data_IF_121894215650
#
_entry.id   IF_121894215650
#
_cell.length_a   1.000
_cell.length_b   1.000
_cell.length_c   1.000
_cell.angle_alpha   90.00
_cell.angle_beta   90.00
_cell.angle_gamma   90.00
#
_symmetry.space_group_name_H-M   'P 1'
#
loop_
_entity.id
_entity.type
_entity.pdbx_description
1 polymer ?
#
# COMPACT_ATOMS: atom_id res chain seq x y z
N UNK A 1 -72.47 33.68 -27.62
CA UNK A 1 -72.47 33.84 -26.34
C UNK A 1 -71.82 32.74 -26.39
N UNK A 2 -70.38 33.35 -26.37
CA UNK A 2 -69.51 32.82 -25.17
C UNK A 2 -68.68 33.27 -24.19
N UNK A 3 -69.23 32.83 -22.78
CA UNK A 3 -68.39 33.30 -21.76
C UNK A 3 -67.19 32.66 -21.64
N UNK A 4 -66.21 32.94 -21.55
CA UNK A 4 -64.93 32.69 -21.35
C UNK A 4 -64.76 33.08 -19.98
N UNK A 5 -64.78 31.81 -19.25
CA UNK A 5 -64.21 31.65 -17.59
C UNK A 5 -62.68 32.20 -17.58
N UNK A 6 -62.68 33.36 -16.96
CA UNK A 6 -61.58 34.04 -16.06
C UNK A 6 -60.59 33.00 -14.78
N UNK A 7 -60.26 31.57 -15.03
CA UNK A 7 -59.41 31.30 -13.85
C UNK A 7 -58.37 31.80 -13.60
N UNK A 8 -58.71 32.81 -12.54
CA UNK A 8 -57.36 33.17 -11.79
C UNK A 8 -56.74 32.19 -10.76
N UNK A 9 -55.40 31.24 -10.88
CA UNK A 9 -55.64 30.68 -10.38
C UNK A 9 -54.27 31.25 -8.98
N UNK A 10 -54.92 31.03 -7.65
CA UNK A 10 -54.06 31.99 -6.59
C UNK A 10 -52.83 31.10 -6.37
N UNK A 11 -51.91 30.87 -6.93
CA UNK A 11 -50.43 30.34 -6.19
C UNK A 11 -50.56 30.98 -4.98
N UNK A 12 -50.99 30.88 -4.14
CA UNK A 12 -50.59 30.66 -2.75
C UNK A 12 -48.88 29.92 -2.17
N UNK A 13 -47.66 30.11 -2.44
CA UNK A 13 -46.91 29.59 -2.62
C UNK A 13 -46.47 29.84 -0.95
N UNK A 14 -46.71 28.17 -0.22
CA UNK A 14 -46.58 28.37 1.13
C UNK A 14 -44.63 28.07 0.79
N UNK A 15 -44.34 29.31 1.62
CA UNK A 15 -42.52 29.81 1.54
C UNK A 15 -42.74 28.76 2.91
N UNK A 16 -42.43 27.68 2.85
CA UNK A 16 -41.58 27.11 4.02
C UNK A 16 -40.20 27.74 3.89
N UNK A 17 -40.33 28.49 4.71
CA UNK A 17 -39.11 28.93 4.62
C UNK A 17 -38.58 27.42 6.27
N UNK A 18 -37.58 26.61 6.08
CA UNK A 18 -37.07 25.77 6.67
C UNK A 18 -36.06 26.40 7.83
N UNK A 19 -36.12 26.50 9.50
CA UNK A 19 -35.51 27.49 10.16
C UNK A 19 -34.58 26.70 9.88
N UNK A 20 -33.22 27.59 9.90
CA UNK A 20 -31.61 27.96 9.44
C UNK A 20 -30.87 28.27 11.24
N UNK A 21 -29.93 27.39 11.06
CA UNK A 21 -28.84 27.80 12.39
C UNK A 21 -27.55 28.39 11.94
N UNK A 22 -27.69 29.88 12.41
CA UNK A 22 -26.44 30.69 12.37
C UNK A 22 -25.67 30.79 12.98
N UNK A 23 -24.13 30.99 12.91
CA UNK A 23 -23.10 31.04 13.79
C UNK A 23 -22.12 32.04 13.20
N UNK A 24 -21.97 33.19 13.83
CA UNK A 24 -21.11 34.66 13.81
C UNK A 24 -19.12 34.07 13.99
N UNK A 25 -18.47 35.32 14.49
CA UNK A 25 -17.34 34.74 14.34
C UNK A 25 -16.48 34.68 15.44
N UNK A 26 -17.28 35.10 16.73
CA UNK A 26 -16.95 34.76 17.79
C UNK A 26 -17.69 33.60 18.49
N UNK A 27 -18.97 33.15 17.87
CA UNK A 27 -19.58 32.05 18.09
C UNK A 27 -18.73 30.69 18.27
N UNK A 28 -19.10 29.67 18.73
CA UNK A 28 -18.89 28.13 18.60
C UNK A 28 -20.03 27.42 18.61
N UNK A 29 -19.76 26.20 18.12
CA UNK A 29 -20.59 24.94 18.64
C UNK A 29 -20.27 23.94 19.27
N UNK A 30 -21.19 22.60 19.66
CA UNK A 30 -20.84 21.49 20.21
C UNK A 30 -21.88 21.12 20.08
N UNK A 31 -21.65 19.50 19.22
CA UNK A 31 -22.86 18.60 18.60
C UNK A 31 -22.78 17.21 19.80
N UNK A 32 -24.15 17.56 20.68
CA UNK A 32 -24.08 16.44 21.40
C UNK A 32 -24.69 14.86 20.85
N UNK A 33 -24.18 14.19 20.45
CA UNK A 33 -24.82 12.85 19.71
C UNK A 33 -25.57 11.97 20.64
N UNK A 34 -25.58 12.04 22.01
CA UNK A 34 -26.02 11.09 22.53
C UNK A 34 -28.36 11.51 22.36
N UNK A 35 -28.15 13.00 22.52
CA UNK A 35 -29.34 13.70 22.96
C UNK A 35 -29.86 14.12 21.39
N UNK A 36 -29.27 14.33 20.55
CA UNK A 36 -29.28 14.90 19.35
C UNK A 36 -29.25 16.28 19.57
N UNK A 37 -28.63 17.08 19.98
CA UNK A 37 -28.76 18.16 20.23
C UNK A 37 -27.27 18.97 20.08
N UNK A 38 -27.96 20.28 19.23
CA UNK A 38 -26.66 21.22 18.63
C UNK A 38 -26.77 22.06 19.50
N UNK A 39 -25.88 22.40 20.14
CA UNK A 39 -25.06 23.73 21.04
C UNK A 39 -24.74 24.49 20.60
N UNK A 40 -25.50 26.01 19.95
CA UNK A 40 -24.65 27.25 19.39
C UNK A 40 -24.48 28.02 20.70
N UNK A 41 -23.10 27.86 21.33
CA UNK A 41 -22.56 28.98 22.10
C UNK A 41 -22.08 30.55 21.61
N UNK A 42 -22.64 31.93 22.29
CA UNK A 42 -22.78 32.63 22.05
C UNK A 42 -22.10 33.81 23.44
N UNK A 43 -21.85 34.83 23.72
CA UNK A 43 -21.17 35.64 24.23
C UNK A 43 -21.54 35.56 25.79
N UNK A 44 -22.76 35.48 25.67
CA UNK A 44 -24.27 35.67 27.14
C UNK A 44 -25.47 34.55 26.91
N UNK A 45 -25.06 33.50 25.97
CA UNK A 45 -26.54 32.37 25.61
C UNK A 45 -25.79 31.46 25.15
N UNK A 46 -26.33 30.11 25.06
CA UNK A 46 -26.06 29.10 24.38
C UNK A 46 -27.66 28.66 23.86
N UNK A 47 -27.80 28.43 22.91
CA UNK A 47 -28.79 28.47 22.07
C UNK A 47 -28.79 26.56 22.03
N UNK A 48 -29.84 25.87 22.32
CA UNK A 48 -30.02 24.05 21.74
C UNK A 48 -31.19 24.15 21.19
N UNK A 49 -30.65 23.45 20.32
CA UNK A 49 -31.32 22.86 18.96
C UNK A 49 -31.56 21.66 19.01
N UNK A 50 -32.55 21.06 18.35
CA UNK A 50 -32.95 19.60 17.56
C UNK A 50 -32.10 19.67 16.62
N UNK A 51 -31.47 18.45 16.28
CA UNK A 51 -30.30 18.60 15.40
C UNK A 51 -30.94 17.80 14.16
N UNK A 52 -31.82 17.26 14.50
CA UNK A 52 -33.27 16.38 13.04
C UNK A 52 -34.11 17.92 12.65
N UNK A 53 -34.24 18.72 13.01
CA UNK A 53 -35.61 19.67 12.71
C UNK A 53 -35.36 20.94 12.28
N UNK A 54 -33.98 20.92 13.51
CA UNK A 54 -33.05 22.59 13.90
C UNK A 54 -34.30 23.37 14.94
N UNK A 55 -35.54 22.98 15.30
CA UNK A 55 -36.23 23.70 16.30
C UNK A 55 -35.26 23.80 17.43
N UNK A 56 -35.81 25.39 17.83
CA UNK A 56 -34.97 25.35 18.91
C UNK A 56 -36.12 25.36 20.45
N UNK A 57 -35.00 24.17 21.11
CA UNK A 57 -35.74 23.32 21.96
C UNK A 57 -35.46 23.97 23.03
N UNK A 58 -34.42 25.09 23.25
CA UNK A 58 -34.46 25.47 25.12
C UNK A 58 -33.33 26.81 24.41
N UNK A 59 -33.07 28.42 24.92
CA UNK A 59 -32.25 29.04 25.45
C UNK A 59 -31.73 29.53 26.81
N UNK A 60 -30.64 29.33 27.29
CA UNK A 60 -30.09 29.59 28.84
C UNK A 60 -28.69 30.52 28.33
N UNK A 61 -29.10 31.49 30.02
CA UNK A 61 -28.46 32.67 29.56
C UNK A 61 -26.90 32.00 30.34
N UNK A 62 -26.15 32.24 29.76
CA UNK A 62 -24.50 31.99 30.36
C UNK A 62 -23.87 33.02 30.74
N UNK A 63 -22.74 33.16 31.89
CA UNK A 63 -22.04 34.04 32.58
C UNK A 63 -20.30 33.43 32.12
N UNK A 64 -19.95 34.07 30.96
CA UNK A 64 -18.42 34.07 30.42
C UNK A 64 -17.30 34.74 31.30
N UNK A 65 -16.22 34.44 31.18
CA UNK A 65 -15.35 35.36 31.60
C UNK A 65 -15.28 36.67 30.59
N UNK A 66 -14.67 37.60 30.68
CA UNK A 66 -14.65 38.91 30.29
C UNK A 66 -13.64 38.57 29.19
N UNK A 67 -14.06 39.34 27.78
CA UNK A 67 -13.38 38.79 26.45
C UNK A 67 -12.99 37.15 26.16
N UNK A 68 -14.42 36.53 26.34
CA UNK A 68 -14.22 35.13 26.00
C UNK A 68 -15.12 35.18 25.04
N UNK A 69 -14.07 34.67 23.87
CA UNK A 69 -14.18 34.28 22.11
C UNK A 69 -14.36 32.98 22.06
N UNK A 70 -15.07 32.25 22.27
CA UNK A 70 -15.55 30.60 21.54
C UNK A 70 -14.32 30.31 20.46
N UNK A 71 -14.40 31.21 19.36
CA UNK A 71 -14.02 30.92 18.30
C UNK A 71 -12.39 30.21 18.45
N UNK A 72 -11.94 30.91 19.63
CA UNK A 72 -10.49 30.32 20.00
C UNK A 72 -10.29 28.77 21.06
N UNK A 73 -11.27 28.59 21.40
CA UNK A 73 -11.21 27.18 21.75
C UNK A 73 -12.04 26.20 21.16
N UNK A 74 -11.58 24.73 21.77
CA UNK A 74 -12.05 23.64 21.43
C UNK A 74 -13.26 23.28 22.57
N UNK A 75 -14.66 23.31 21.73
CA UNK A 75 -15.55 22.24 22.79
C UNK A 75 -15.73 21.50 22.78
N UNK A 76 -15.29 20.75 23.92
CA UNK A 76 -16.06 19.20 24.29
C UNK A 76 -16.54 18.52 24.65
N UNK A 77 -17.48 18.23 23.89
CA UNK A 77 -18.75 17.48 24.30
C UNK A 77 -18.94 16.55 25.68
N UNK A 78 -18.70 16.88 26.91
CA UNK A 78 -18.27 15.93 28.00
C UNK A 78 -19.12 16.31 28.81
N UNK A 79 -19.84 15.80 29.81
CA UNK A 79 -20.23 16.05 31.01
C UNK A 79 -19.34 16.55 32.10
N UNK A 80 -19.40 18.39 32.80
CA UNK A 80 -20.05 19.13 32.12
C UNK A 80 -18.78 19.48 30.97
N UNK A 81 -19.23 20.46 30.09
CA UNK A 81 -18.81 20.83 29.07
C UNK A 81 -17.53 21.84 29.10
N UNK A 82 -17.12 21.50 28.10
CA UNK A 82 -15.15 21.80 28.51
C UNK A 82 -14.31 22.63 27.21
N UNK A 83 -14.10 24.08 27.34
CA UNK A 83 -13.64 24.66 26.86
C UNK A 83 -11.98 24.35 26.99
N UNK A 84 -11.41 24.48 25.91
CA UNK A 84 -9.94 23.93 25.48
C UNK A 84 -9.31 25.07 24.29
N UNK A 85 -8.46 25.85 25.15
CA UNK A 85 -7.78 26.91 24.44
C UNK A 85 -6.75 26.64 23.42
N UNK A 86 -7.11 26.67 21.58
CA UNK A 86 -6.67 26.08 20.38
C UNK A 86 -5.17 26.10 20.86
N UNK A 87 -4.43 27.89 21.10
CA UNK A 87 -2.89 28.22 20.87
C UNK A 87 -2.70 27.86 22.64
N UNK A 88 -2.98 27.24 23.82
CA UNK A 88 -2.36 27.18 24.95
C UNK A 88 -3.03 26.55 25.74
N UNK A 89 -2.73 26.33 27.07
CA UNK A 89 -3.18 25.61 28.33
C UNK A 89 -4.15 25.59 29.13
N UNK A 90 -4.88 26.68 28.41
CA UNK A 90 -6.32 27.16 29.30
C UNK A 90 -7.31 26.03 29.66
N UNK A 91 -8.22 26.16 30.09
CA UNK A 91 -9.21 24.69 30.02
C UNK A 91 -10.38 25.63 30.91
N UNK A 92 -11.33 25.83 30.87
CA UNK A 92 -12.76 26.20 30.96
C UNK A 92 -13.69 24.78 31.03
N UNK A 93 -14.99 25.29 32.06
CA UNK A 93 -16.09 24.20 31.99
C UNK A 93 -16.76 25.12 32.36
N UNK A 94 -18.17 24.77 31.85
CA UNK A 94 -19.49 25.35 32.21
C UNK A 94 -20.17 24.48 33.24
N UNK A 95 -19.98 25.47 34.20
CA UNK A 95 -20.55 24.25 35.22
C UNK A 95 -22.45 25.70 35.63
N UNK A 96 -23.41 24.38 35.40
CA UNK A 96 -24.68 25.42 35.83
C UNK A 96 -24.74 26.36 34.39
N UNK A 97 -24.55 27.59 34.91
CA UNK A 97 -25.13 29.19 33.73
C UNK A 97 -23.67 29.06 33.42
N UNK A 98 -22.24 29.25 34.52
CA UNK A 98 -21.01 29.93 34.78
C UNK A 98 -20.18 29.29 33.78
N UNK A 99 -19.11 29.74 32.97
CA UNK A 99 -18.22 29.01 32.56
C UNK A 99 -16.98 29.40 33.33
N UNK A 100 -16.11 28.72 34.09
CA UNK A 100 -15.14 28.98 34.89
C UNK A 100 -14.03 28.06 34.67
N UNK A 101 -12.82 28.80 34.48
CA UNK A 101 -11.79 28.43 34.32
C UNK A 101 -11.37 27.45 35.51
N UNK A 102 -10.65 26.69 35.04
CA UNK A 102 -9.83 25.09 35.97
C UNK A 102 -8.80 24.71 36.27
N UNK A 103 -7.76 25.53 34.78
CA UNK A 103 -6.27 25.11 34.56
C UNK A 103 -5.57 26.54 35.35
N UNK A 104 -3.93 26.09 35.76
CA UNK A 104 -3.47 26.65 36.11
C UNK A 104 -2.28 27.15 35.34
N UNK A 105 -2.59 26.61 33.95
CA UNK A 105 -1.65 26.91 32.75
C UNK A 105 -1.82 28.75 32.51
N UNK A 106 -1.06 28.30 31.05
CA UNK A 106 -1.07 29.75 30.21
C UNK A 106 -1.13 29.77 28.81
N UNK A 107 -1.58 30.96 28.20
CA UNK A 107 -1.71 31.02 26.41
C UNK A 107 -0.21 30.54 26.10
N UNK A 108 0.50 29.38 26.14
CA UNK A 108 2.02 29.16 25.68
C UNK A 108 2.21 29.02 24.83
N UNK A 109 1.30 29.32 23.76
CA UNK A 109 1.65 29.45 21.89
C UNK A 109 2.46 28.52 21.88
N UNK A 110 2.55 26.60 21.97
CA UNK A 110 3.61 25.88 21.85
C UNK A 110 2.68 24.63 21.12
N UNK A 111 1.05 25.00 20.62
CA UNK A 111 0.41 23.70 20.26
C UNK A 111 -0.57 24.17 19.49
N UNK A 112 -0.33 25.10 18.24
CA UNK A 112 -1.03 25.83 17.40
C UNK A 112 -1.66 24.29 16.49
N UNK A 113 -2.65 24.20 15.90
CA UNK A 113 -3.59 23.26 14.90
C UNK A 113 -2.71 21.44 15.52
N UNK A 114 -2.79 21.70 17.10
CA UNK A 114 -2.66 19.88 17.72
C UNK A 114 -4.27 19.80 17.97
N UNK A 115 -3.91 18.09 17.82
CA UNK A 115 -5.05 17.48 18.41
C UNK A 115 -5.89 17.66 19.47
N UNK A 116 -6.74 17.29 19.92
CA UNK A 116 -7.10 17.79 21.09
C UNK A 116 -8.87 16.98 20.90
N UNK A 117 -8.60 15.89 22.09
CA UNK A 117 -9.83 14.68 21.95
C UNK A 117 -9.60 14.39 23.70
N UNK A 118 -10.82 13.14 23.51
CA UNK A 118 -11.46 12.66 25.36
C UNK A 118 -11.01 11.24 24.62
N UNK A 119 -10.42 10.95 26.02
CA UNK A 119 -10.26 9.15 25.97
C UNK A 119 -10.73 8.96 27.57
N UNK A 120 -11.54 7.88 27.90
CA UNK A 120 -12.11 7.24 29.03
C UNK A 120 -12.04 8.78 30.08
N UNK A 121 -12.79 9.75 29.85
CA UNK A 121 -13.03 10.80 30.74
C UNK A 121 -12.09 12.34 30.90
N UNK A 122 -10.89 11.74 29.82
CA UNK A 122 -9.70 12.46 30.02
C UNK A 122 -9.71 13.47 28.68
N UNK A 123 -8.57 14.61 29.22
CA UNK A 123 -8.74 15.39 28.17
C UNK A 123 -7.50 14.98 27.91
N UNK A 124 -6.79 15.15 26.41
CA UNK A 124 -5.64 14.64 25.59
C UNK A 124 -5.42 15.88 24.64
N UNK A 125 -4.72 15.98 24.64
CA UNK A 125 -3.83 16.62 23.31
C UNK A 125 -2.51 16.25 22.89
N UNK A 126 -1.90 16.20 21.28
CA UNK A 126 -0.77 15.64 20.82
C UNK A 126 0.02 17.00 19.45
N UNK A 127 0.77 16.86 19.73
CA UNK A 127 1.39 17.89 18.69
C UNK A 127 1.23 19.36 18.74
N UNK A 128 1.26 19.86 18.03
CA UNK A 128 1.26 21.10 17.35
C UNK A 128 2.53 22.11 16.87
N UNK A 129 2.08 23.39 16.58
CA UNK A 129 3.40 24.10 16.36
C UNK A 129 3.69 25.09 17.38
N UNK A 130 4.93 25.53 17.51
CA UNK A 130 5.31 26.78 18.24
C UNK A 130 6.75 27.10 18.76
N UNK A 131 7.15 28.22 18.71
CA UNK A 131 9.09 28.17 18.53
C UNK A 131 9.33 27.57 17.55
N UNK A 132 8.85 27.52 16.39
CA UNK A 132 9.81 27.65 15.09
C UNK A 132 9.78 26.28 15.40
N UNK A 133 9.29 25.14 15.57
CA UNK A 133 8.70 23.70 15.55
C UNK A 133 7.73 22.79 15.85
N UNK A 134 8.07 21.87 15.06
CA UNK A 134 6.66 20.90 15.63
C UNK A 134 7.10 20.01 16.70
N UNK A 135 5.92 20.07 17.79
CA UNK A 135 6.14 19.04 19.05
C UNK A 135 5.45 17.43 18.50
N UNK A 136 5.87 16.69 19.44
CA UNK A 136 5.79 15.34 19.45
C UNK A 136 4.89 15.11 20.94
N UNK A 137 4.44 16.05 21.40
CA UNK A 137 4.08 15.61 22.93
C UNK A 137 2.58 14.83 23.29
N UNK A 138 2.52 14.04 23.52
CA UNK A 138 1.09 13.72 24.01
C UNK A 138 0.90 14.02 25.49
N UNK A 139 -0.21 15.07 25.59
CA UNK A 139 -0.07 15.83 27.25
C UNK A 139 -1.68 15.09 27.59
N UNK A 140 -2.10 15.12 29.31
CA UNK A 140 -3.46 14.95 29.40
C UNK A 140 -3.62 16.39 30.34
N UNK A 141 -4.85 16.49 30.46
CA UNK A 141 -5.36 17.31 31.65
C UNK A 141 -4.95 16.44 33.00
N UNK A 142 -4.56 16.56 34.08
CA UNK A 142 -4.73 16.32 35.01
C UNK A 142 -5.67 17.10 36.33
N UNK A 143 -6.30 16.64 36.36
CA UNK A 143 -7.60 17.58 37.12
C UNK A 143 -7.17 17.35 38.48
N UNK A 144 -6.09 16.52 39.28
CA UNK A 144 -5.37 17.12 40.49
C UNK A 144 -4.61 18.11 40.47
N UNK A 145 -3.72 18.07 39.60
CA UNK A 145 -2.62 19.69 39.81
C UNK A 145 -3.29 20.89 39.07
N UNK A 146 -4.00 20.43 38.01
CA UNK A 146 -5.08 21.50 37.21
C UNK A 146 -3.92 21.60 36.34
N UNK A 147 -3.32 21.01 35.71
CA UNK A 147 -2.18 21.32 34.74
C UNK A 147 -2.18 20.32 33.68
N UNK A 148 -1.40 20.46 32.64
CA UNK A 148 -1.02 19.23 31.33
C UNK A 148 0.00 18.83 31.66
N UNK A 149 -0.15 17.02 32.05
CA UNK A 149 1.37 16.23 32.37
C UNK A 149 1.77 15.50 30.94
N UNK A 150 3.04 15.60 30.28
CA UNK A 150 3.59 14.58 29.53
C UNK A 150 3.13 13.15 30.03
N UNK A 151 2.78 12.12 28.80
CA UNK A 151 3.38 11.09 28.97
C UNK A 151 4.24 10.27 28.14
N UNK A 152 4.90 9.94 28.81
CA UNK A 152 5.71 8.85 28.29
C UNK A 152 5.56 7.81 27.75
N UNK A 153 6.61 7.43 26.64
CA UNK A 153 6.29 6.09 25.80
C UNK A 153 7.52 5.45 26.54
N UNK A 154 7.04 4.22 26.99
CA UNK A 154 7.53 2.63 27.77
C UNK A 154 8.85 2.55 26.97
N UNK A 155 8.82 2.44 25.60
CA UNK A 155 9.51 2.10 24.84
C UNK A 155 11.22 3.57 24.89
N UNK A 156 10.72 4.21 25.16
CA UNK A 156 11.48 5.61 24.74
C UNK A 156 11.58 5.93 22.72
N UNK A 157 10.40 5.27 22.12
CA UNK A 157 10.41 5.50 20.85
C UNK A 157 9.27 6.42 20.62
N UNK A 158 8.92 7.29 20.01
CA UNK A 158 8.28 8.85 19.67
C UNK A 158 8.36 9.06 18.15
N UNK A 159 6.99 9.51 17.49
CA UNK A 159 7.27 10.14 16.89
C UNK A 159 8.16 11.16 16.41
N UNK A 160 8.27 11.77 14.93
CA UNK A 160 8.39 13.19 14.83
C UNK A 160 7.50 13.97 15.15
N UNK A 161 7.46 15.91 15.39
CA UNK A 161 6.57 16.51 15.77
C UNK A 161 5.82 16.83 14.83
N UNK A 162 4.70 16.85 14.95
CA UNK A 162 3.74 16.95 13.73
C UNK A 162 2.47 18.32 14.40
N UNK A 163 1.67 18.73 13.30
CA UNK A 163 0.64 19.75 13.42
C UNK A 163 -0.19 19.47 12.43
N UNK A 164 -1.43 19.29 12.79
CA UNK A 164 -2.66 19.87 11.65
C UNK A 164 -2.46 18.02 11.45
N UNK A 165 -2.01 17.24 11.98
CA UNK A 165 -2.52 15.89 12.01
C UNK A 165 -3.79 15.47 11.85
N UNK A 166 -4.40 14.70 11.42
CA UNK A 166 -5.76 13.35 11.20
C UNK A 166 -5.59 13.12 12.88
N UNK A 167 -6.28 12.64 13.86
CA UNK A 167 -6.41 11.71 14.70
C UNK A 167 -7.76 10.84 14.54
N UNK A 168 -7.49 9.79 15.31
CA UNK A 168 -8.39 8.77 15.78
C UNK A 168 -8.19 7.88 17.01
N UNK A 169 -9.08 7.70 17.49
CA UNK A 169 -9.35 6.75 18.42
C UNK A 169 -9.76 5.11 18.09
N UNK A 170 -9.40 3.94 18.03
CA UNK A 170 -9.94 3.00 17.86
C UNK A 170 -9.22 1.66 18.91
N UNK A 171 -9.92 1.20 19.33
CA UNK A 171 -9.70 -0.05 20.19
C UNK A 171 -8.40 0.12 21.50
N UNK A 172 -8.94 1.27 22.00
CA UNK A 172 -7.68 1.78 22.88
C UNK A 172 -6.61 1.83 22.19
N UNK A 173 -6.78 2.97 21.04
CA UNK A 173 -5.24 3.09 20.49
C UNK A 173 -5.46 4.83 19.76
N UNK A 174 -4.73 5.29 20.10
CA UNK A 174 -4.49 6.93 19.29
C UNK A 174 -3.95 6.36 18.14
N UNK A 175 -4.56 6.73 16.86
CA UNK A 175 -3.20 7.34 15.31
C UNK A 175 -3.83 8.36 15.42
N UNK A 176 -2.35 8.42 14.65
CA UNK A 176 -1.69 10.13 14.19
C UNK A 176 -1.52 9.62 12.90
N UNK A 177 -2.39 10.84 11.81
CA UNK A 177 -2.52 10.43 10.67
C UNK A 177 -1.74 11.37 9.68
N UNK A 178 -0.72 11.83 9.14
CA UNK A 178 -0.15 12.80 8.31
C UNK A 178 0.40 14.42 9.09
N UNK A 179 -0.24 15.37 8.29
CA UNK A 179 0.15 16.40 8.82
C UNK A 179 1.26 17.24 8.20
N UNK A 180 1.65 18.50 9.19
CA UNK A 180 3.16 19.04 8.67
C UNK A 180 4.22 19.26 10.29
N UNK A 181 5.27 18.95 9.40
CA UNK A 181 6.53 19.23 9.96
C UNK A 181 7.74 19.85 10.22
N UNK A 182 8.13 20.74 10.62
CA UNK A 182 8.86 21.76 10.37
C UNK A 182 10.32 20.79 9.78
N UNK A 183 10.68 21.17 8.49
CA UNK A 183 11.82 20.80 7.71
C UNK A 183 13.02 20.36 8.36
N UNK A 184 13.75 19.54 8.54
CA UNK A 184 15.26 19.60 9.16
C UNK A 184 16.31 19.93 8.27
N UNK A 185 16.45 20.60 7.17
CA UNK A 185 17.18 20.83 6.13
C UNK A 185 17.07 22.47 5.67
N UNK A 186 15.93 22.89 6.37
CA UNK A 186 15.49 24.61 5.67
C UNK A 186 14.18 24.59 6.98
N UNK A 187 14.69 25.22 8.59
CA UNK A 187 13.79 25.31 9.81
C UNK A 187 13.10 26.73 9.32
N UNK A 188 12.90 27.00 8.38
CA UNK A 188 11.84 28.02 7.68
C UNK A 188 10.95 27.41 7.29
N UNK A 189 11.03 26.36 6.48
CA UNK A 189 10.16 25.77 5.30
C UNK A 189 9.36 24.32 6.25
N UNK A 190 8.01 24.53 6.21
CA UNK A 190 6.88 23.35 6.66
C UNK A 190 7.04 22.22 5.56
N UNK A 191 6.97 20.61 6.03
CA UNK A 191 6.28 19.67 4.53
C UNK A 191 5.68 19.02 5.45
N UNK A 192 5.16 17.89 4.52
CA UNK A 192 3.89 16.80 4.27
C UNK A 192 5.12 16.31 5.71
N UNK A 193 4.25 15.57 6.54
CA UNK A 193 4.88 13.96 7.39
C UNK A 193 3.40 13.27 7.05
N UNK A 194 4.13 12.27 6.19
CA UNK A 194 3.00 11.12 5.62
C UNK A 194 3.25 10.14 6.44
N UNK A 195 3.84 10.16 7.51
CA UNK A 195 3.74 9.13 8.93
C UNK A 195 2.34 8.95 9.19
N UNK A 196 2.56 7.69 9.62
CA UNK A 196 1.43 7.13 10.56
C UNK A 196 1.36 6.21 12.19
N UNK A 197 1.51 7.48 13.00
CA UNK A 197 1.60 6.00 14.15
C UNK A 197 0.47 6.08 14.85
N UNK A 198 0.21 5.43 15.98
CA UNK A 198 0.00 4.75 16.65
C UNK A 198 0.37 4.87 18.16
N UNK A 199 -0.49 5.23 19.77
CA UNK A 199 0.09 4.90 20.95
C UNK A 199 -0.86 4.20 21.58
N UNK A 200 -0.88 3.55 21.98
CA UNK A 200 -1.52 2.40 23.09
C UNK A 200 -1.79 2.78 24.05
N UNK A 201 -3.10 3.10 24.94
CA UNK A 201 -3.07 3.70 25.83
C UNK A 201 -2.67 3.09 27.30
N UNK A 202 -2.76 1.53 27.12
CA UNK A 202 -2.90 0.35 27.97
C UNK A 202 -1.30 0.24 28.48
N UNK A 203 -0.49 -0.14 26.78
CA UNK A 203 0.84 -0.48 26.82
C UNK A 203 1.65 0.84 27.35
N UNK A 204 1.09 2.20 26.87
CA UNK A 204 1.58 3.51 27.14
C UNK A 204 3.10 3.23 26.51
N UNK A 205 2.84 2.73 24.88
CA UNK A 205 3.74 2.97 23.53
C UNK A 205 3.35 3.63 22.63
N UNK A 206 4.18 4.22 21.87
CA UNK A 206 4.47 4.80 20.59
C UNK A 206 4.67 3.60 19.65
N UNK A 207 4.03 3.24 18.19
CA UNK A 207 4.49 2.71 17.17
C UNK A 207 4.62 3.42 16.14
N UNK A 208 5.17 3.03 15.27
CA UNK A 208 5.30 3.47 13.85
C UNK A 208 4.69 2.49 13.01
N UNK A 209 3.85 2.88 12.25
CA UNK A 209 2.67 2.41 11.52
C UNK A 209 3.06 2.02 10.02
N UNK A 210 3.74 3.04 9.71
CA UNK A 210 4.45 3.34 7.90
C UNK A 210 4.34 4.65 7.72
N UNK A 211 4.43 4.62 6.63
CA UNK A 211 4.28 5.68 5.32
C UNK A 211 3.08 5.82 4.95
N UNK A 212 2.15 7.18 4.32
CA UNK A 212 1.30 6.84 4.09
C UNK A 212 1.68 6.85 2.11
N UNK A 213 0.88 6.05 1.59
CA UNK A 213 1.27 5.67 0.22
C UNK A 213 0.88 6.89 -0.36
N UNK A 214 0.17 7.59 -0.17
CA UNK A 214 -0.16 9.01 -0.89
C UNK A 214 0.23 10.32 0.16
N UNK A 215 0.49 11.46 0.09
CA UNK A 215 0.48 12.49 0.76
C UNK A 215 -0.87 12.91 1.07
N UNK A 216 -1.85 13.29 2.41
CA UNK A 216 -2.79 13.72 2.42
C UNK A 216 -3.10 15.34 3.32
N UNK A 217 -2.76 15.78 2.82
CA UNK A 217 -3.53 17.83 2.82
C UNK A 217 -4.67 17.64 4.54
N UNK A 218 -4.48 18.05 5.10
CA UNK A 218 -5.35 18.43 6.27
C UNK A 218 -6.11 19.62 6.08
N UNK A 219 -7.59 18.76 6.59
CA UNK A 219 -8.79 19.72 6.01
C UNK A 219 -9.34 20.12 7.60
N UNK A 220 -9.98 21.64 7.96
CA UNK A 220 -10.78 21.60 9.13
C UNK A 220 -12.35 21.14 8.69
N UNK A 221 -12.19 21.13 7.44
CA UNK A 221 -13.76 20.34 6.72
C UNK A 221 -13.69 18.92 6.27
N UNK A 222 -12.70 17.90 7.75
CA UNK A 222 -12.67 17.04 7.70
C UNK A 222 -14.11 16.62 8.77
N UNK A 223 -14.39 15.21 7.98
CA UNK A 223 -15.43 14.44 9.43
C UNK A 223 -15.42 13.24 9.27
N UNK A 224 -15.97 12.17 10.62
CA UNK A 224 -15.56 11.24 10.44
C UNK A 224 -17.37 10.16 9.49
N UNK A 225 -16.75 9.34 9.36
CA UNK A 225 -18.04 8.48 8.88
C UNK A 225 -17.50 6.81 9.02
N UNK A 226 -18.52 6.19 9.27
CA UNK A 226 -18.14 5.16 9.60
C UNK A 226 -16.50 4.13 10.34
N UNK A 227 -16.28 5.60 11.22
CA UNK A 227 -15.14 5.18 11.84
C UNK A 227 -13.94 5.01 10.58
N UNK A 228 -14.24 5.74 10.11
CA UNK A 228 -13.67 6.06 8.63
C UNK A 228 -12.97 7.77 8.14
N UNK A 229 -11.89 8.42 8.04
CA UNK A 229 -11.66 9.98 7.94
C UNK A 229 -12.12 10.46 6.70
N UNK A 230 -12.80 11.45 6.43
CA UNK A 230 -13.29 12.16 5.21
C UNK A 230 -12.41 13.04 5.20
N UNK A 231 -11.34 13.61 4.13
CA UNK A 231 -11.24 14.78 4.53
C UNK A 231 -11.38 15.76 3.15
N UNK A 232 -11.50 16.49 3.09
CA UNK A 232 -11.61 16.92 1.25
C UNK A 232 -10.60 17.99 0.83
N UNK A 233 -10.29 18.09 -0.23
CA UNK A 233 -9.16 18.66 -1.20
C UNK A 233 -9.98 19.38 -2.07
N UNK A 234 -9.34 20.44 -2.69
CA UNK A 234 -9.97 21.19 -3.72
C UNK A 234 -10.35 20.54 -5.08
N UNK A 235 -10.16 19.26 -5.20
CA UNK A 235 -10.18 18.14 -6.47
C UNK A 235 -10.82 17.36 -6.08
N UNK A 236 -10.57 16.61 -4.90
CA UNK A 236 -11.02 14.93 -4.45
C UNK A 236 -11.60 14.88 -2.98
N UNK A 237 -12.28 14.04 -2.81
CA UNK A 237 -12.31 13.49 -1.34
C UNK A 237 -11.86 12.19 -1.08
N UNK A 238 -10.71 12.49 0.25
CA UNK A 238 -9.82 11.31 0.43
C UNK A 238 -10.75 10.51 1.80
N UNK A 239 -10.54 9.11 1.60
CA UNK A 239 -11.28 8.43 2.94
C UNK A 239 -9.91 7.58 3.31
N UNK A 240 -9.55 7.49 4.89
CA UNK A 240 -8.63 6.91 4.90
C UNK A 240 -9.72 5.96 6.25
N UNK A 241 -9.12 4.60 5.81
CA UNK A 241 -9.61 3.73 6.22
C UNK A 241 -8.52 2.42 6.78
N UNK A 242 -8.15 3.00 8.08
CA UNK A 242 -7.46 2.41 9.13
C UNK A 242 -7.46 0.73 9.71
N UNK A 243 -8.69 0.42 9.15
CA UNK A 243 -9.16 -1.13 9.72
C UNK A 243 -8.95 -1.87 8.62
N UNK A 244 -9.20 -1.27 7.33
CA UNK A 244 -8.90 -2.14 6.24
C UNK A 244 -7.49 -1.79 5.30
N UNK A 245 -6.97 -0.56 5.75
CA UNK A 245 -5.57 -0.24 5.69
C UNK A 245 -5.82 0.29 3.70
N UNK A 246 -6.76 0.96 3.36
CA UNK A 246 -7.39 1.52 2.55
C UNK A 246 -7.07 3.51 2.76
N UNK A 247 -6.45 3.52 1.50
CA UNK A 247 -6.65 4.95 1.24
C UNK A 247 -7.52 5.10 -0.32
N UNK A 248 -8.70 5.35 -0.16
CA UNK A 248 -10.01 5.62 -1.08
C UNK A 248 -9.78 7.64 -1.92
N UNK A 249 -10.28 7.74 -2.69
CA UNK A 249 -10.20 8.95 -3.71
C UNK A 249 -11.63 9.01 -3.94
N UNK A 250 -12.58 9.83 -3.67
CA UNK A 250 -13.62 9.93 -4.28
C UNK A 250 -13.60 11.18 -5.26
N UNK A 251 -14.63 11.24 -5.93
CA UNK A 251 -15.05 12.78 -6.73
C UNK A 251 -15.45 14.04 -6.13
N UNK A 252 -15.36 15.36 -6.23
CA UNK A 252 -15.68 16.17 -5.03
C UNK A 252 -17.00 16.23 -5.31
N UNK A 253 -18.12 16.39 -4.05
CA UNK A 253 -19.51 17.29 -4.49
C UNK A 253 -19.33 18.52 -4.60
N UNK A 254 -20.05 19.13 -5.21
CA UNK A 254 -20.38 20.62 -5.32
C UNK A 254 -20.44 21.50 -3.64
N UNK A 255 -21.47 20.97 -3.07
CA UNK A 255 -21.92 21.26 -1.76
C UNK A 255 -21.02 21.02 -0.71
N UNK A 256 -19.89 19.79 -0.93
CA UNK A 256 -18.82 19.53 0.15
C UNK A 256 -17.56 20.56 -0.26
N UNK A 257 -17.64 21.44 -1.58
CA UNK A 257 -16.37 22.18 -1.67
C UNK A 257 -16.77 23.29 -1.17
N UNK A 258 -17.79 23.78 -0.82
CA UNK A 258 -18.49 25.14 -0.60
C UNK A 258 -18.41 25.23 0.89
N UNK A 259 -17.78 24.25 1.50
CA UNK A 259 -17.04 23.41 2.96
C UNK A 259 -15.71 23.99 3.25
N UNK A 260 -15.02 24.13 1.99
CA UNK A 260 -13.52 23.74 2.20
C UNK A 260 -12.72 24.96 2.89
N UNK A 261 -13.32 26.61 3.01
CA UNK A 261 -13.11 27.37 3.42
C UNK A 261 -13.84 27.81 4.67
N UNK A 262 -14.03 26.95 5.76
CA UNK A 262 -14.64 27.25 7.04
C UNK A 262 -13.90 26.59 8.50
N UNK A 263 -13.89 27.76 9.45
CA UNK A 263 -12.93 26.95 10.16
C UNK A 263 -13.80 26.10 11.14
N UNK A 264 -15.27 25.72 10.79
CA UNK A 264 -16.33 24.58 11.55
C UNK A 264 -16.01 23.57 11.17
N UNK A 265 -15.85 22.34 11.65
CA UNK A 265 -16.05 21.20 11.27
C UNK A 265 -17.33 20.95 10.77
N UNK A 266 -17.53 19.78 9.04
CA UNK A 266 -18.82 18.97 8.96
C UNK A 266 -19.04 17.75 10.08
N UNK A 267 -19.86 16.92 10.58
CA UNK A 267 -20.51 16.28 11.13
C UNK A 267 -21.34 15.03 10.61
N UNK A 268 -21.27 14.45 10.76
CA UNK A 268 -22.22 13.29 10.20
C UNK A 268 -22.98 12.72 11.72
N UNK A 269 -24.32 12.31 11.26
CA UNK A 269 -25.45 12.08 12.14
C UNK A 269 -26.14 10.95 11.44
N UNK A 270 -26.41 9.65 11.94
CA UNK A 270 -27.43 9.29 11.07
C UNK A 270 -26.89 8.81 9.45
N UNK A 271 -28.10 8.81 8.86
CA UNK A 271 -27.88 8.93 7.14
C UNK A 271 -27.63 10.66 7.09
N UNK A 272 -27.74 11.62 7.70
CA UNK A 272 -27.05 13.18 7.61
C UNK A 272 -25.82 13.32 7.52
N UNK A 273 -25.51 14.19 6.99
CA UNK A 273 -24.65 15.02 7.04
C UNK A 273 -24.90 16.58 7.08
N UNK A 274 -23.77 17.25 7.82
CA UNK A 274 -24.09 18.80 8.32
C UNK A 274 -23.16 19.47 8.27
N UNK A 275 -23.28 20.34 7.50
CA UNK A 275 -22.27 21.45 6.36
C UNK A 275 -22.35 22.20 6.57
N UNK A 276 -21.13 23.35 7.22
CA UNK A 276 -21.38 24.81 7.70
C UNK A 276 -21.15 25.28 6.18
N UNK A 277 -21.97 26.27 5.65
CA UNK A 277 -21.56 26.76 4.29
C UNK A 277 -21.55 28.51 4.86
N UNK A 278 -20.65 29.12 3.91
CA UNK A 278 -20.86 30.47 4.02
C UNK A 278 -22.14 30.90 2.40
N UNK A 279 -22.41 31.85 3.06
CA UNK A 279 -23.30 32.51 2.31
C UNK A 279 -23.49 34.16 2.67
N UNK A 280 -23.97 34.97 2.00
CA UNK A 280 -24.02 36.42 1.85
C UNK A 280 -24.63 36.85 3.24
N UNK A 281 -25.66 36.03 4.15
CA UNK A 281 -26.18 36.31 5.05
C UNK A 281 -25.52 35.99 6.20
N UNK A 282 -23.95 35.43 6.10
CA UNK A 282 -23.27 34.91 7.17
C UNK A 282 -23.37 33.07 7.12
N UNK A 283 -22.46 32.39 8.23
CA UNK A 283 -21.89 31.06 8.01
C UNK A 283 -23.27 30.18 8.29
N UNK A 284 -24.15 29.20 8.00
CA UNK A 284 -25.37 28.73 8.10
C UNK A 284 -24.72 27.02 8.14
N UNK A 285 -25.49 26.69 9.40
CA UNK A 285 -25.29 24.51 9.12
C UNK A 285 -26.48 24.25 7.79
N UNK A 286 -26.13 23.61 7.08
CA UNK A 286 -27.02 22.96 5.94
C UNK A 286 -27.05 21.47 6.10
N UNK A 287 -28.39 20.83 6.16
CA UNK A 287 -28.34 19.82 6.74
C UNK A 287 -28.69 18.70 5.34
N UNK A 288 -27.53 17.72 4.49
CA UNK A 288 -28.44 17.23 3.91
C UNK A 288 -28.03 15.37 3.67
N UNK A 289 -28.84 14.60 2.98
CA UNK A 289 -28.86 13.50 3.13
C UNK A 289 -27.49 12.60 2.45
N UNK A 290 -26.87 11.83 2.93
CA UNK A 290 -25.65 11.28 2.65
C UNK A 290 -25.43 11.06 1.10
N UNK A 291 -26.40 9.56 0.82
CA UNK A 291 -26.86 9.23 -0.65
C UNK A 291 -26.98 10.28 -1.38
N UNK A 292 -27.07 11.73 -0.88
CA UNK A 292 -27.60 12.63 -2.09
C UNK A 292 -25.70 13.27 -2.54
N UNK A 293 -24.82 12.78 -2.10
CA UNK A 293 -23.51 13.38 -2.18
C UNK A 293 -23.10 12.35 -3.33
N UNK A 294 -22.43 13.01 -3.93
CA UNK A 294 -21.11 12.13 -4.98
C UNK A 294 -20.48 11.71 -4.29
N UNK A 295 -20.45 10.45 -4.15
CA UNK A 295 -19.04 9.56 -3.37
C UNK A 295 -18.81 8.58 -4.82
N UNK A 296 -18.41 9.20 -6.09
CA UNK A 296 -17.92 8.36 -6.86
C UNK A 296 -16.45 8.05 -6.51
N UNK A 297 -16.14 6.79 -6.42
CA UNK A 297 -14.58 6.38 -6.62
C UNK A 297 -13.96 6.46 -7.58
N UNK A 298 -12.90 7.33 -7.38
CA UNK A 298 -11.86 7.57 -8.33
C UNK A 298 -10.86 6.70 -8.23
N UNK A 299 -10.24 6.19 -7.14
CA UNK A 299 -9.19 5.57 -6.65
C UNK A 299 -8.84 4.90 -5.32
N UNK A 300 -8.21 4.13 -5.85
CA UNK A 300 -8.34 2.96 -4.27
C UNK A 300 -6.71 2.08 -4.35
N UNK A 301 -5.96 2.57 -2.93
CA UNK A 301 -5.19 2.32 -3.00
C UNK A 301 -4.52 1.76 -1.55
N UNK A 302 -3.63 1.03 -1.24
CA UNK A 302 -3.43 0.97 0.48
C UNK A 302 -2.64 1.89 1.34
N UNK A 303 -3.32 2.00 2.19
CA UNK A 303 -2.69 2.90 3.05
C UNK A 303 -1.53 3.66 3.37
N UNK A 304 -0.70 2.54 4.27
CA UNK A 304 0.46 2.08 4.53
C UNK A 304 1.16 1.68 2.79
N UNK A 305 2.33 2.45 2.52
CA UNK A 305 3.05 1.74 1.46
C UNK A 305 3.59 0.47 1.76
N UNK A 306 3.27 -0.86 1.19
CA UNK A 306 3.77 -2.35 1.69
C UNK A 306 4.95 -2.29 0.42
N UNK A 307 6.30 -2.08 0.94
CA UNK A 307 7.48 -2.20 0.27
C UNK A 307 7.56 -4.05 0.49
N UNK A 308 7.37 -4.69 1.18
CA UNK A 308 7.57 -6.13 1.61
C UNK A 308 6.82 -6.78 -0.13
N UNK A 309 5.55 -6.56 0.05
CA UNK A 309 4.86 -6.67 -1.35
C UNK A 309 5.57 -6.72 -2.69
N UNK A 310 6.40 -5.30 -2.93
CA UNK A 310 7.24 -5.18 -4.23
C UNK A 310 8.14 -6.16 -4.14
N UNK A 311 9.55 -6.01 -2.96
CA UNK A 311 10.42 -7.26 -2.63
C UNK A 311 9.98 -9.08 -2.44
N UNK A 312 9.03 -9.14 -2.44
CA UNK A 312 8.79 -10.83 -2.65
C UNK A 312 8.52 -10.60 -4.42
N UNK A 313 6.82 -9.67 -4.78
CA UNK A 313 7.52 -9.83 -6.36
C UNK A 313 8.83 -9.86 -7.41
N UNK A 314 9.46 -9.13 -7.14
CA UNK A 314 10.65 -9.52 -7.06
C UNK A 314 11.71 -10.38 -6.89
N UNK A 315 11.41 -11.24 -5.93
CA UNK A 315 12.14 -11.99 -5.92
C UNK A 315 11.37 -13.36 -6.70
N UNK A 316 10.16 -13.50 -6.70
CA UNK A 316 9.20 -14.26 -7.44
C UNK A 316 9.83 -14.20 -8.70
N UNK A 317 9.88 -12.96 -9.78
CA UNK A 317 10.60 -13.20 -10.88
C UNK A 317 12.18 -13.62 -10.73
N UNK A 318 13.12 -12.98 -9.74
CA UNK A 318 14.27 -13.75 -10.02
C UNK A 318 14.11 -15.25 -10.19
N UNK A 319 13.37 -16.07 -9.16
CA UNK A 319 13.36 -17.15 -8.94
C UNK A 319 12.90 -18.13 -10.34
N UNK A 320 11.52 -17.06 -11.21
CA UNK A 320 11.27 -17.55 -12.45
C UNK A 320 12.27 -18.01 -13.42
N UNK A 321 13.28 -16.45 -13.28
CA UNK A 321 14.45 -16.33 -14.19
C UNK A 321 15.14 -17.51 -13.97
N UNK A 322 15.62 -17.95 -12.64
CA UNK A 322 16.87 -19.06 -12.47
C UNK A 322 15.98 -20.48 -12.75
N UNK A 323 14.71 -20.26 -12.72
CA UNK A 323 13.60 -21.89 -13.11
C UNK A 323 13.75 -21.61 -14.79
N UNK A 324 13.88 -20.63 -15.28
CA UNK A 324 13.85 -20.71 -16.91
C UNK A 324 15.39 -20.80 -17.35
N UNK A 325 16.03 -20.58 -16.76
CA UNK A 325 18.23 -21.25 -17.02
C UNK A 325 18.19 -22.33 -16.56
N UNK A 326 17.47 -23.06 -15.48
CA UNK A 326 17.26 -24.24 -15.16
C UNK A 326 16.89 -25.37 -16.53
N UNK A 327 15.51 -25.35 -16.84
CA UNK A 327 15.35 -25.59 -18.12
C UNK A 327 15.97 -25.75 -19.09
N UNK A 328 16.24 -24.56 -19.11
CA UNK A 328 17.30 -24.43 -21.05
C UNK A 328 18.17 -25.21 -20.09
N UNK A 329 19.60 -25.04 -19.35
CA UNK A 329 20.12 -25.91 -18.83
C UNK A 329 19.98 -27.58 -19.33
N UNK A 330 19.11 -28.20 -18.90
CA UNK A 330 18.49 -29.37 -18.88
C UNK A 330 17.91 -29.76 -20.48
N UNK A 331 17.04 -28.54 -21.25
CA UNK A 331 17.00 -28.80 -22.67
C UNK A 331 18.44 -28.78 -23.60
N UNK A 332 19.25 -28.00 -23.35
CA UNK A 332 20.93 -28.43 -23.71
C UNK A 332 21.70 -29.62 -23.23
N UNK A 333 21.54 -30.01 -21.93
CA UNK A 333 21.57 -31.21 -21.95
C UNK A 333 21.75 -32.35 -22.43
N UNK A 334 20.19 -32.69 -22.54
CA UNK A 334 19.38 -33.63 -23.05
C UNK A 334 19.94 -33.18 -24.58
N UNK A 335 19.35 -32.46 -25.58
CA UNK A 335 19.84 -31.61 -27.12
C UNK A 335 21.47 -32.38 -27.50
N UNK A 336 22.55 -32.18 -26.16
CA UNK A 336 24.16 -32.28 -26.41
C UNK A 336 24.43 -33.70 -26.27
N UNK A 337 23.54 -34.86 -25.16
CA UNK A 337 23.10 -36.33 -25.20
C UNK A 337 22.48 -36.90 -26.14
N UNK A 338 21.96 -36.33 -26.44
CA UNK A 338 20.68 -36.88 -27.59
C UNK A 338 21.74 -37.34 -29.02
N UNK A 339 22.92 -36.71 -29.18
CA UNK A 339 24.13 -36.39 -30.11
C UNK A 339 24.91 -37.27 -29.79
N UNK A 340 24.97 -38.02 -29.33
CA UNK A 340 25.98 -39.24 -28.86
C UNK A 340 25.66 -40.83 -29.06
N UNK A 341 26.37 -41.69 -29.12
CA UNK A 341 26.60 -43.23 -29.18
C UNK A 341 26.01 -43.43 -27.66
N UNK A 342 25.29 -44.36 -27.01
CA UNK A 342 25.06 -45.25 -25.51
C UNK A 342 25.69 -46.05 -26.12
N UNK A 343 26.83 -46.72 -25.65
CA UNK A 343 26.89 -48.19 -25.28
C UNK A 343 26.59 -49.14 -23.63
N UNK A 344 25.49 -50.47 -24.35
CA UNK A 344 25.16 -50.76 -23.18
C UNK A 344 25.25 -52.27 -23.61
N UNK A 345 25.26 -52.90 -22.67
CA UNK A 345 25.01 -54.70 -22.80
C UNK A 345 25.84 -55.17 -24.41
N UNK A 346 26.80 -54.52 -24.98
CA UNK A 346 27.72 -55.29 -26.30
C UNK A 346 26.81 -54.29 -27.14
N UNK A 347 25.75 -53.72 -27.50
CA UNK A 347 25.72 -52.90 -28.47
C UNK A 347 25.39 -51.76 -28.04
N UNK A 348 25.76 -51.26 -29.21
CA UNK A 348 25.58 -49.59 -29.49
C UNK A 348 24.36 -48.73 -29.50
N UNK A 349 23.40 -47.62 -29.47
CA UNK A 349 22.21 -47.08 -29.37
C UNK A 349 22.33 -45.83 -30.38
N UNK A 350 21.24 -45.56 -31.05
CA UNK A 350 21.83 -44.13 -31.71
C UNK A 350 19.90 -43.49 -30.45
N UNK A 351 19.82 -42.60 -30.13
CA UNK A 351 18.69 -42.08 -29.84
C UNK A 351 17.40 -43.07 -29.53
N UNK A 352 17.91 -43.39 -28.82
CA UNK A 352 16.55 -44.48 -27.81
C UNK A 352 15.45 -45.84 -28.54
N UNK A 353 15.82 -45.63 -30.02
CA UNK A 353 15.19 -46.04 -31.01
C UNK A 353 16.30 -47.72 -31.49
N UNK A 354 16.01 -48.27 -31.36
CA UNK A 354 16.37 -49.18 -31.60
C UNK A 354 16.15 -49.22 -33.64
N UNK A 355 17.37 -49.19 -34.35
CA UNK A 355 17.02 -49.73 -35.93
C UNK A 355 17.72 -49.80 -37.34
N UNK A 356 19.01 -49.03 -36.41
CA UNK A 356 19.55 -49.27 -38.05
C UNK A 356 21.36 -49.42 -37.84
N UNK A 357 21.54 -49.92 -36.79
CA UNK A 357 23.11 -50.64 -36.44
C UNK A 357 23.19 -52.25 -37.10
N UNK A 358 23.42 -52.96 -38.04
CA UNK A 358 23.53 -53.76 -38.39
C UNK A 358 24.85 -54.64 -37.10
N UNK A 359 24.83 -56.25 -37.48
CA UNK A 359 25.22 -57.36 -36.98
C UNK A 359 27.04 -56.70 -36.89
N UNK A 360 27.33 -56.48 -38.33
CA UNK A 360 28.77 -56.18 -38.50
C UNK A 360 29.25 -55.20 -38.01
N UNK A 361 28.36 -54.02 -38.11
CA UNK A 361 28.61 -52.46 -37.91
C UNK A 361 28.80 -52.41 -36.26
N UNK A 362 27.93 -53.45 -35.47
CA UNK A 362 27.96 -53.22 -33.92
C UNK A 362 29.42 -54.28 -33.92
N UNK A 363 29.97 -55.42 -34.21
CA UNK A 363 30.39 -55.79 -34.00
C UNK A 363 31.96 -54.86 -33.99
N UNK A 364 32.15 -54.24 -35.34
CA UNK A 364 33.24 -53.17 -35.36
C UNK A 364 33.36 -51.70 -33.75
N UNK A 365 32.03 -51.43 -33.89
CA UNK A 365 31.65 -50.54 -33.42
C UNK A 365 32.21 -50.99 -31.55
N UNK A 366 31.98 -52.31 -31.55
CA UNK A 366 32.32 -52.95 -29.88
C UNK A 366 33.52 -53.03 -29.91
N UNK A 367 34.10 -53.83 -30.77
CA UNK A 367 35.33 -53.57 -31.38
C UNK A 367 36.39 -52.23 -30.93
N UNK A 368 35.92 -51.58 -31.34
CA UNK A 368 36.60 -50.22 -31.31
C UNK A 368 36.49 -49.98 -29.79
N UNK A 369 35.44 -49.62 -29.09
CA UNK A 369 35.13 -49.56 -27.94
C UNK A 369 36.08 -50.08 -26.71
N UNK A 370 35.82 -51.63 -26.88
CA UNK A 370 36.74 -52.74 -26.11
C UNK A 370 38.14 -52.59 -26.45
N UNK A 371 38.43 -51.98 -27.73
CA UNK A 371 40.21 -51.46 -27.67
C UNK A 371 40.22 -49.90 -27.65
N UNK A 372 40.07 -48.86 -26.48
CA UNK A 372 40.40 -47.95 -26.40
C UNK A 372 39.71 -47.02 -27.28
N UNK A 373 39.04 -47.34 -27.92
CA UNK A 373 38.59 -46.63 -28.95
C UNK A 373 39.63 -46.45 -30.15
N UNK A 374 39.98 -47.36 -30.30
CA UNK A 374 40.97 -47.94 -31.51
C UNK A 374 41.50 -49.38 -31.91
N UNK A 375 41.80 -49.58 -33.27
CA UNK A 375 42.10 -51.01 -33.60
C UNK A 375 43.31 -50.43 -35.14
N UNK A 376 43.98 -51.55 -34.55
CA UNK A 376 44.89 -51.93 -35.86
C UNK A 376 44.28 -52.35 -37.54
N UNK A 377 45.03 -52.08 -38.16
CA UNK A 377 44.32 -52.41 -39.80
C UNK A 377 44.79 -53.83 -40.38
N UNK A 378 45.52 -54.09 -38.95
CA UNK A 378 45.84 -55.86 -39.43
C UNK A 378 44.46 -56.66 -38.66
N UNK A 379 44.35 -56.46 -37.05
CA UNK A 379 43.40 -56.81 -36.35
C UNK A 379 42.06 -56.28 -36.95
N UNK A 380 42.01 -55.53 -37.80
CA UNK A 380 40.22 -55.01 -38.41
C UNK A 380 40.44 -55.93 -39.27
N UNK A 381 41.64 -56.22 -40.36
CA UNK A 381 41.13 -57.29 -41.61
C UNK A 381 40.80 -58.59 -41.04
N UNK A 382 41.99 -59.10 -40.04
CA UNK A 382 41.56 -60.36 -39.16
C UNK A 382 39.92 -60.68 -38.99
N UNK A 383 39.68 -60.00 -38.21
CA UNK A 383 38.20 -59.51 -37.61
C UNK A 383 37.07 -59.84 -38.57
N UNK A 384 37.03 -59.56 -40.06
CA UNK A 384 35.99 -59.49 -40.59
C UNK A 384 36.71 -59.93 -41.94
N UNK A 385 37.48 -60.71 -42.15
CA UNK A 385 38.49 -61.57 -43.11
C UNK A 385 37.29 -63.05 -43.87
N UNK A 386 36.84 -62.41 -45.25
CA UNK A 386 36.17 -63.89 -46.03
C UNK A 386 37.83 -64.44 -46.74
N UNK A 387 37.52 -65.55 -47.04
CA UNK A 387 38.39 -66.41 -46.99
C UNK A 387 37.97 -66.68 -48.54
N UNK A 388 37.39 -66.69 -49.07
CA UNK A 388 36.57 -66.64 -50.73
C UNK A 388 37.49 -65.50 -50.99
N UNK A 389 37.99 -64.66 -50.29
CA UNK A 389 38.44 -63.72 -50.97
C UNK A 389 40.03 -63.33 -51.18
N UNK A 390 40.38 -62.26 -52.16
CA UNK A 390 42.29 -61.69 -52.09
C UNK A 390 42.30 -61.11 -50.86
N UNK A 391 43.64 -60.95 -50.52
CA UNK A 391 44.20 -59.79 -49.21
C UNK A 391 43.60 -58.24 -49.71
N UNK A 392 44.01 -58.17 -50.94
CA UNK A 392 43.51 -57.01 -51.40
C UNK A 392 41.66 -56.44 -51.32
N UNK A 393 41.61 -57.89 -51.72
CA UNK A 393 39.89 -57.19 -52.05
C UNK A 393 39.11 -57.34 -50.66
N UNK A 394 39.52 -57.96 -49.66
CA UNK A 394 39.60 -57.99 -48.02
C UNK A 394 39.73 -56.46 -47.69
N UNK A 395 41.10 -55.68 -47.78
CA UNK A 395 41.48 -54.79 -47.79
C UNK A 395 40.30 -53.49 -48.02
N UNK A 396 40.01 -53.59 -49.13
CA UNK A 396 38.95 -52.53 -49.98
C UNK A 396 37.72 -52.70 -49.59
N UNK A 397 37.35 -53.87 -49.34
CA UNK A 397 35.58 -53.87 -48.49
C UNK A 397 35.73 -53.63 -47.18
N UNK A 398 36.44 -53.30 -46.50
CA UNK A 398 36.77 -53.03 -45.20
C UNK A 398 36.96 -51.63 -45.10
N UNK A 399 37.65 -51.35 -45.87
CA UNK A 399 38.43 -49.92 -46.51
C UNK A 399 36.85 -49.08 -46.42
N UNK A 400 36.20 -49.42 -47.62
CA UNK A 400 34.48 -49.26 -48.02
C UNK A 400 33.89 -49.30 -46.57
N UNK A 401 33.48 -50.12 -46.30
CA UNK A 401 32.49 -50.73 -44.62
C UNK A 401 32.94 -49.52 -43.74
N UNK A 402 34.15 -49.25 -43.30
CA UNK A 402 34.44 -48.30 -42.34
C UNK A 402 33.50 -46.95 -42.88
N UNK A 403 34.14 -46.69 -44.10
CA UNK A 403 33.96 -45.01 -44.39
C UNK A 403 32.21 -44.66 -44.85
N UNK A 404 31.36 -45.76 -45.03
CA UNK A 404 29.82 -46.09 -45.28
C UNK A 404 29.35 -46.30 -44.15
N UNK A 405 30.13 -46.77 -43.16
CA UNK A 405 29.61 -46.59 -41.49
C UNK A 405 30.11 -45.42 -40.85
N UNK A 406 31.23 -44.73 -41.24
CA UNK A 406 30.84 -43.36 -40.83
C UNK A 406 29.81 -42.12 -41.46
N UNK A 407 29.68 -42.70 -42.66
CA UNK A 407 29.01 -41.52 -43.23
C UNK A 407 27.54 -41.54 -42.85
N UNK A 408 27.42 -42.71 -42.73
CA UNK A 408 25.87 -43.09 -41.87
C UNK A 408 25.74 -42.64 -40.10
N UNK A 409 26.94 -42.68 -39.30
CA UNK A 409 27.12 -42.49 -38.46
C UNK A 409 26.97 -40.58 -38.31
N UNK A 410 27.51 -40.67 -39.42
CA UNK A 410 26.87 -38.73 -39.58
C UNK A 410 26.52 -38.24 -39.74
N UNK A 411 25.39 -38.91 -40.36
CA UNK A 411 24.19 -38.74 -40.93
C UNK A 411 23.15 -38.67 -39.63
N UNK A 412 23.46 -40.02 -38.73
CA UNK A 412 22.59 -40.07 -37.32
C UNK A 412 22.94 -39.62 -36.27
N UNK A 413 24.00 -38.82 -36.28
CA UNK A 413 24.11 -37.47 -35.10
C UNK A 413 24.06 -35.83 -35.47
N UNK A 414 24.04 -35.90 -37.04
CA UNK A 414 23.79 -34.47 -37.25
C UNK A 414 25.20 -34.03 -37.10
N UNK A 415 26.48 -34.89 -37.55
CA UNK A 415 27.94 -34.00 -37.44
C UNK A 415 28.30 -34.26 -38.77
N UNK A 416 28.94 -33.08 -39.05
CA UNK A 416 30.02 -32.42 -40.16
C UNK A 416 31.15 -33.20 -40.16
N UNK A 417 31.37 -33.47 -38.56
CA UNK A 417 32.76 -34.66 -38.26
C UNK A 417 32.95 -35.63 -38.33
N UNK A 418 34.06 -36.14 -38.79
CA UNK A 418 34.32 -38.00 -39.31
C UNK A 418 34.08 -38.31 -37.25
N UNK A 419 33.15 -39.49 -37.58
CA UNK A 419 32.97 -40.19 -36.28
C UNK A 419 34.21 -41.57 -36.04
N UNK A 420 34.25 -42.09 -37.23
CA UNK A 420 35.30 -42.77 -37.74
C UNK A 420 36.46 -42.42 -38.38
N UNK A 421 37.79 -42.43 -38.36
CA UNK A 421 38.77 -41.42 -38.73
C UNK A 421 39.81 -42.51 -38.74
N UNK A 422 40.78 -42.32 -39.82
CA UNK A 422 42.25 -43.05 -40.08
C UNK A 422 43.40 -42.34 -39.41
N UNK A 423 44.38 -42.56 -38.84
CA UNK A 423 45.26 -42.50 -38.01
C UNK A 423 46.69 -43.07 -38.25
N UNK A 424 47.91 -42.92 -38.13
CA UNK A 424 49.25 -43.31 -37.81
C UNK A 424 49.22 -43.79 -36.08
N UNK A 425 49.70 -44.75 -36.01
CA UNK A 425 50.25 -45.66 -34.56
C UNK A 425 50.95 -44.73 -34.17
N UNK A 426 50.71 -43.84 -32.50
CA UNK A 426 52.31 -43.35 -32.08
C UNK A 426 52.97 -43.85 -32.08
N UNK A 427 52.99 -45.25 -31.71
CA UNK A 427 54.46 -46.10 -31.18
C UNK A 427 54.70 -47.00 -32.85
N UNK A 428 54.03 -46.80 -33.85
CA UNK A 428 54.67 -47.24 -34.76
C UNK A 428 54.01 -46.17 -35.93
N UNK A 429 55.04 -45.45 -36.68
CA UNK A 429 54.31 -44.66 -37.78
C UNK A 429 54.28 -45.44 -39.45
N UNK A 430 54.73 -46.33 -39.04
CA UNK A 430 54.34 -46.91 -40.08
C UNK A 430 52.67 -48.00 -40.11
N UNK A 431 52.39 -48.18 -38.90
CA UNK A 431 51.07 -48.65 -38.79
C UNK A 431 49.68 -47.82 -38.79
N UNK A 432 48.93 -47.80 -39.29
CA UNK A 432 47.88 -47.52 -39.71
C UNK A 432 46.80 -47.84 -38.49
N UNK A 433 46.03 -47.06 -37.98
CA UNK A 433 44.95 -47.42 -36.88
C UNK A 433 43.89 -47.02 -37.43
N UNK A 434 42.63 -47.41 -37.00
CA UNK A 434 41.06 -46.98 -36.79
C UNK A 434 41.07 -46.16 -35.59
N UNK A 435 40.10 -45.57 -35.70
CA UNK A 435 39.81 -44.56 -34.30
C UNK A 435 38.49 -44.49 -34.58
N UNK A 436 37.25 -44.40 -33.24
CA UNK A 436 36.01 -44.13 -32.62
C UNK A 436 36.40 -42.66 -32.06
N UNK A 437 35.80 -41.50 -32.51
CA UNK A 437 35.85 -40.10 -31.82
C UNK A 437 34.91 -40.46 -30.80
N UNK A 438 35.36 -40.50 -29.24
CA UNK A 438 34.98 -40.08 -27.83
C UNK A 438 34.36 -39.29 -27.60
N UNK A 439 33.95 -38.04 -28.48
CA UNK A 439 33.61 -36.63 -28.11
C UNK A 439 31.97 -37.16 -28.08
N UNK A 440 31.97 -38.40 -29.48
CA UNK A 440 30.53 -38.96 -29.95
C UNK A 440 29.90 -40.06 -28.73
N UNK A 441 30.55 -40.10 -27.55
CA UNK A 441 30.23 -41.03 -26.75
C UNK A 441 29.34 -41.02 -25.92
N UNK A 442 28.34 -41.19 -25.17
CA UNK A 442 28.15 -41.31 -23.62
C UNK A 442 28.31 -42.37 -22.80
N UNK A 443 28.28 -42.02 -21.77
CA UNK A 443 28.41 -43.10 -20.68
C UNK A 443 26.95 -44.07 -20.20
#
# INVERSE_FOLDING_TARGET
MHKKLFFIIFLIGFNSFGQEIYIDTESNYSFNKNNEELLIFKKDSVSIYDVNSFHLLEKKEIISPPNFDFSVYHILDKEPIHFVEINGGKVYQLNNDTIQRIDNSYTHKMVWQSNVFTYNDTIYRYGGYGFWTTNNKLTFYDTVTNEWQIISSVNGIYPKGSCSSFYEILNDKLYIIGGEKVNPEDLNQRINNDEIWSFDFKAKKWENLGVLSHSIEYSNNSFELNGNIFSSTYEFIVEVDLKNNLLKQYALDPMIQKTIDVFYKPFVHKDNIYLWIQYDSGLKLVKTKLDTLNFNLINEQALVKNNYIVVLKLLIVIACIIFLIFLFSIKKKYKENSNKLLFKNNKVFIKDNFTNINADENKLLTLLINNDFSITNENLVNNFYNADLDRSQNIRNINKFISDLNLKLKTMLNSNNDILYKTVNPLDKRMKIVMLNRDFIRN
#
